data_IF_977619206447
#
_entry.id   IF_977619206447
#
_cell.length_a   1.000
_cell.length_b   1.000
_cell.length_c   1.000
_cell.angle_alpha   90.00
_cell.angle_beta   90.00
_cell.angle_gamma   90.00
#
_symmetry.space_group_name_H-M   'P 1'
#
loop_
_entity.id
_entity.type
_entity.pdbx_description
1 polymer ?
#
# COMPACT_ATOMS: atom_id res chain seq x y z
N UNK A 1 29.72 41.69 -30.98
CA UNK A 1 28.67 41.40 -29.04
C UNK A 1 27.73 41.59 -29.56
N UNK A 2 26.88 41.09 -29.62
CA UNK A 2 25.15 40.60 -28.62
C UNK A 2 24.50 39.42 -29.24
N UNK A 3 24.21 38.69 -28.12
CA UNK A 3 23.40 37.39 -27.62
C UNK A 3 22.20 38.35 -27.44
N UNK A 4 21.59 38.54 -28.25
CA UNK A 4 20.06 38.83 -28.09
C UNK A 4 19.12 38.05 -27.33
N UNK A 5 18.88 37.91 -26.30
CA UNK A 5 18.13 37.26 -25.34
C UNK A 5 17.03 37.01 -25.54
N UNK A 6 15.62 37.03 -26.80
CA UNK A 6 14.44 37.31 -26.69
C UNK A 6 14.11 36.49 -25.31
N UNK A 7 13.65 37.22 -24.48
CA UNK A 7 12.54 36.74 -23.56
C UNK A 7 11.21 36.91 -23.85
N UNK A 8 11.45 35.21 -24.15
CA UNK A 8 9.60 35.09 -24.61
C UNK A 8 9.07 35.31 -23.20
N UNK A 9 7.83 35.90 -23.48
CA UNK A 9 7.07 35.87 -22.42
C UNK A 9 5.95 34.94 -22.40
N UNK A 10 6.26 34.53 -20.90
CA UNK A 10 5.12 32.86 -20.54
C UNK A 10 3.69 33.13 -21.07
N UNK A 11 3.13 32.02 -21.71
CA UNK A 11 2.44 31.60 -22.36
C UNK A 11 1.53 31.30 -20.93
N UNK A 12 0.11 31.30 -21.11
CA UNK A 12 -1.16 31.07 -20.65
C UNK A 12 -0.83 29.94 -19.83
N UNK A 13 -0.05 28.36 -20.85
CA UNK A 13 0.09 27.23 -20.38
C UNK A 13 1.50 27.75 -19.22
N UNK A 14 2.34 28.09 -19.27
CA UNK A 14 3.45 28.26 -18.86
C UNK A 14 2.94 28.77 -17.41
N UNK A 15 1.77 29.84 -17.46
CA UNK A 15 1.64 29.99 -15.90
C UNK A 15 1.25 29.12 -15.17
N UNK A 16 0.01 28.33 -15.73
CA UNK A 16 -0.47 27.53 -15.26
C UNK A 16 0.48 26.39 -14.60
N UNK A 17 1.71 25.94 -15.46
CA UNK A 17 1.95 24.61 -15.01
C UNK A 17 2.98 25.30 -13.87
N UNK A 18 3.85 26.73 -13.79
CA UNK A 18 4.28 27.13 -12.51
C UNK A 18 3.52 27.28 -11.95
N UNK A 19 2.39 27.87 -11.72
CA UNK A 19 1.21 27.60 -10.67
C UNK A 19 1.16 26.53 -10.06
N UNK A 20 0.87 25.31 -10.63
CA UNK A 20 0.31 24.07 -10.36
C UNK A 20 1.92 23.28 -9.73
N UNK A 21 3.12 23.16 -9.95
CA UNK A 21 4.07 23.22 -9.18
C UNK A 21 4.58 23.67 -8.17
N UNK A 22 4.26 25.01 -7.79
CA UNK A 22 4.26 25.60 -7.14
C UNK A 22 2.70 26.05 -5.83
N UNK A 23 1.93 24.78 -6.30
CA UNK A 23 0.96 24.54 -5.45
C UNK A 23 1.16 24.49 -4.00
N UNK A 24 0.77 24.72 -2.55
CA UNK A 24 1.00 24.05 -1.31
C UNK A 24 0.29 22.41 -1.12
N UNK A 25 -0.37 22.28 -2.47
CA UNK A 25 -0.75 20.95 -2.43
C UNK A 25 -0.14 19.84 -3.44
N UNK A 26 0.61 20.79 -4.20
CA UNK A 26 1.53 19.95 -5.64
C UNK A 26 2.33 18.58 -4.94
N UNK A 27 2.52 17.58 -5.49
CA UNK A 27 3.16 16.56 -5.03
C UNK A 27 2.96 15.93 -3.59
N UNK A 28 1.72 16.56 -2.63
CA UNK A 28 1.22 16.27 -1.34
C UNK A 28 0.86 15.02 -2.00
N UNK A 29 1.06 14.24 -1.10
CA UNK A 29 -0.19 13.06 -1.09
C UNK A 29 -1.09 13.88 -0.64
N UNK A 30 -2.46 13.58 -1.19
CA UNK A 30 -3.90 14.22 -0.59
C UNK A 30 -3.71 14.20 0.56
N UNK A 31 -3.63 15.19 1.89
CA UNK A 31 -3.85 15.17 3.53
C UNK A 31 -4.76 14.21 3.55
N UNK A 32 -4.44 12.85 3.09
CA UNK A 32 -5.64 11.33 3.33
C UNK A 32 -4.83 10.99 4.74
N UNK A 33 -5.24 11.58 5.96
CA UNK A 33 -5.37 10.81 7.60
C UNK A 33 -4.87 9.66 7.11
N UNK A 34 -3.48 9.33 8.29
CA UNK A 34 -2.84 8.52 8.35
C UNK A 34 -4.09 7.08 8.88
N UNK A 35 -4.89 7.22 9.04
CA UNK A 35 -6.09 6.90 9.35
C UNK A 35 -6.65 5.53 8.17
N UNK A 36 -6.66 6.48 6.96
CA UNK A 36 -7.09 5.99 6.05
C UNK A 36 -6.42 4.83 5.59
N UNK A 37 -5.03 5.20 5.16
CA UNK A 37 -3.62 4.37 5.18
C UNK A 37 -3.75 3.21 5.65
N UNK A 38 -3.87 3.35 7.09
CA UNK A 38 -3.71 2.31 7.98
C UNK A 38 -5.04 1.10 7.92
N UNK A 39 -6.22 2.21 7.12
CA UNK A 39 -7.33 1.17 7.56
C UNK A 39 -7.29 -0.27 6.26
N UNK A 40 -6.94 0.74 4.99
CA UNK A 40 -6.33 0.08 3.95
C UNK A 40 -5.51 -0.74 4.01
N UNK A 41 -4.48 -0.89 4.48
CA UNK A 41 -3.27 -2.12 5.11
C UNK A 41 -3.80 -2.92 5.47
N UNK A 42 -4.79 -2.50 6.79
CA UNK A 42 -5.30 -3.51 7.66
C UNK A 42 -6.40 -4.37 6.72
N UNK A 43 -7.29 -4.11 5.84
CA UNK A 43 -8.09 -4.31 4.76
C UNK A 43 -7.46 -5.20 4.21
N UNK A 44 -6.18 -4.98 3.24
CA UNK A 44 -5.15 -5.92 2.63
C UNK A 44 -4.74 -7.35 3.40
N UNK A 45 -4.49 -7.33 4.60
CA UNK A 45 -3.88 -7.76 5.51
C UNK A 45 -4.77 -9.22 5.99
N UNK A 46 -6.63 -8.34 6.09
CA UNK A 46 -7.46 -9.24 6.41
C UNK A 46 -8.09 -10.03 5.40
N UNK A 47 -8.04 -9.33 3.75
CA UNK A 47 -8.52 -9.98 3.06
C UNK A 47 -7.47 -11.13 1.80
N UNK A 48 -6.20 -10.65 2.55
CA UNK A 48 -5.32 -11.88 2.03
C UNK A 48 -5.64 -13.03 3.21
N UNK A 49 -5.72 -12.99 4.47
CA UNK A 49 -5.85 -14.02 5.24
C UNK A 49 -6.91 -14.69 5.16
N UNK A 50 -8.16 -14.28 4.43
CA UNK A 50 -9.27 -15.20 4.02
C UNK A 50 -9.39 -15.47 2.37
N UNK A 51 -8.25 -15.05 2.31
CA UNK A 51 -7.73 -15.97 1.07
C UNK A 51 -7.04 -17.05 1.12
N UNK A 52 -6.41 -17.12 2.16
CA UNK A 52 -5.22 -18.29 2.83
C UNK A 52 -6.93 -18.89 3.09
N UNK A 53 -7.69 -19.08 4.14
CA UNK A 53 -8.47 -20.03 4.20
C UNK A 53 -9.33 -20.35 3.26
N UNK A 54 -9.63 -19.68 2.09
CA UNK A 54 -10.38 -19.86 1.40
C UNK A 54 -9.95 -20.46 -0.03
N UNK A 55 -8.53 -20.70 -0.19
CA UNK A 55 -7.73 -21.01 -0.95
C UNK A 55 -8.28 -23.15 -1.11
N UNK A 56 -8.70 -22.92 -2.38
CA UNK A 56 -8.96 -24.06 -3.27
C UNK A 56 -8.03 -24.96 -3.90
N UNK A 57 -6.75 -24.51 -4.53
CA UNK A 57 -5.44 -24.97 -4.81
C UNK A 57 -4.35 -24.65 -4.09
N UNK A 58 -3.25 -25.09 -4.25
CA UNK A 58 -1.62 -24.98 -4.14
C UNK A 58 -0.94 -23.95 -4.58
N UNK A 59 -1.32 -23.45 -5.16
CA UNK A 59 -1.01 -21.97 -6.20
C UNK A 59 -1.97 -20.95 -5.57
N UNK A 60 -2.85 -20.63 -5.13
CA UNK A 60 -3.87 -19.39 -4.87
C UNK A 60 -3.27 -19.32 -3.35
N UNK A 61 -3.21 -20.58 -2.54
CA UNK A 61 -2.88 -21.07 -1.20
C UNK A 61 -1.35 -19.99 -0.72
N UNK A 62 -0.16 -20.32 -1.32
CA UNK A 62 1.04 -20.00 -2.07
C UNK A 62 1.14 -18.61 -2.22
N UNK A 63 0.35 -18.38 -3.06
CA UNK A 63 0.08 -16.77 -3.11
C UNK A 63 -0.23 -15.56 -1.99
N UNK A 64 -1.59 -16.61 -1.59
CA UNK A 64 -2.41 -15.96 -0.36
C UNK A 64 -1.63 -15.59 0.78
N UNK A 65 -0.72 -16.64 1.15
CA UNK A 65 0.76 -15.87 2.02
C UNK A 65 1.52 -15.34 1.89
N UNK A 66 1.99 -15.29 0.70
CA UNK A 66 2.98 -14.04 0.09
C UNK A 66 2.34 -12.51 0.64
N UNK A 67 1.37 -12.74 -0.39
CA UNK A 67 0.58 -11.18 -0.04
C UNK A 67 0.32 -11.13 1.07
N UNK A 68 -0.11 -11.74 1.97
CA UNK A 68 -0.39 -11.96 3.28
C UNK A 68 1.04 -11.14 4.06
N UNK A 69 1.80 -11.95 3.78
CA UNK A 69 3.16 -11.65 4.43
C UNK A 69 3.86 -10.10 4.40
N UNK A 70 3.68 -9.57 2.51
CA UNK A 70 3.98 -8.75 1.95
C UNK A 70 3.04 -7.40 2.28
N UNK A 71 2.04 -7.40 2.70
CA UNK A 71 1.37 -6.55 3.11
C UNK A 71 1.04 -5.99 4.31
N UNK A 72 1.59 -7.44 5.34
CA UNK A 72 1.97 -7.22 6.92
C UNK A 72 3.49 -6.32 7.10
N UNK A 73 4.53 -6.84 6.10
CA UNK A 73 5.73 -5.93 5.91
C UNK A 73 5.60 -4.54 5.67
N UNK A 74 4.48 -3.89 4.81
CA UNK A 74 4.54 -3.16 3.97
C UNK A 74 3.91 -2.05 5.01
N UNK A 75 2.95 -2.82 5.98
CA UNK A 75 1.95 -2.10 6.99
C UNK A 75 3.01 -1.20 8.34
N UNK A 76 3.81 -2.08 8.20
CA UNK A 76 4.75 -2.19 9.32
C UNK A 76 5.79 -0.95 8.83
N UNK A 77 6.35 -0.89 7.90
CA UNK A 77 7.47 -0.26 7.36
C UNK A 77 6.96 0.83 7.32
N UNK A 78 5.57 1.62 7.02
CA UNK A 78 4.90 2.73 6.61
C UNK A 78 4.43 2.86 8.55
N UNK A 79 4.68 2.26 9.17
CA UNK A 79 4.25 2.33 10.47
C UNK A 79 2.55 3.10 10.83
N UNK A 80 2.35 2.21 9.51
CA UNK A 80 0.65 1.97 9.70
C UNK A 80 -0.13 1.20 10.73
N UNK A 81 0.98 0.30 11.03
CA UNK A 81 0.91 -0.40 12.26
C UNK A 81 2.01 -0.44 13.29
N UNK A 82 2.13 -0.85 14.50
CA UNK A 82 2.87 -1.41 15.16
C UNK A 82 3.04 -2.53 15.36
N UNK A 83 4.54 -2.88 16.15
CA UNK A 83 4.93 -4.85 16.31
C UNK A 83 4.05 -5.39 17.02
N UNK A 84 3.15 -4.98 18.12
CA UNK A 84 2.24 -5.43 18.57
C UNK A 84 0.93 -6.42 17.56
N UNK A 85 0.89 -5.50 17.09
CA UNK A 85 -0.68 -5.25 15.62
C UNK A 85 0.57 -6.43 14.54
N UNK A 86 1.68 -6.45 14.39
CA UNK A 86 2.44 -7.27 13.74
C UNK A 86 2.42 -8.38 14.22
N UNK A 87 2.12 -8.66 15.03
CA UNK A 87 2.53 -9.94 16.24
C UNK A 87 1.35 -10.65 16.08
N UNK A 88 0.23 -9.81 15.78
CA UNK A 88 -1.28 -10.51 16.00
C UNK A 88 -1.64 -10.78 14.61
N UNK A 89 -1.28 -10.45 13.86
CA UNK A 89 -1.62 -10.79 12.61
C UNK A 89 -0.78 -12.06 11.66
N UNK A 90 0.67 -11.62 12.27
CA UNK A 90 1.31 -12.80 11.60
C UNK A 90 0.78 -14.61 12.76
N UNK A 91 -0.06 -14.28 13.75
CA UNK A 91 -0.45 -15.17 14.39
C UNK A 91 -2.01 -15.91 13.63
N UNK A 92 -2.50 -14.68 13.13
CA UNK A 92 -3.62 -14.99 12.14
C UNK A 92 -3.43 -15.94 10.98
N UNK A 93 -2.34 -15.00 10.29
CA UNK A 93 -1.70 -15.80 9.22
C UNK A 93 -1.39 -17.47 9.40
N UNK A 94 -0.42 -17.28 10.49
CA UNK A 94 -0.61 -19.12 11.07
C UNK A 94 -1.54 -19.85 11.41
N UNK A 95 -2.51 -19.35 11.77
CA UNK A 95 -3.88 -19.83 12.48
C UNK A 95 -4.44 -20.37 10.98
N UNK A 96 -4.57 -19.05 9.88
CA UNK A 96 -5.14 -19.43 8.65
C UNK A 96 -4.78 -20.20 7.81
N UNK A 97 -2.97 -20.86 7.75
CA UNK A 97 -2.23 -21.36 7.04
C UNK A 97 -2.88 -23.18 7.71
N UNK A 98 -1.92 -22.65 8.47
CA UNK A 98 -2.59 -24.02 9.68
C UNK A 98 -3.84 -25.15 9.54
N UNK A 99 -5.11 -24.32 9.56
CA UNK A 99 -5.96 -24.22 9.05
C UNK A 99 -6.60 -25.13 7.75
N UNK A 100 -6.16 -24.53 6.83
CA UNK A 100 -6.24 -25.29 5.27
C UNK A 100 -4.95 -26.52 5.07
N UNK A 101 -3.83 -26.52 5.86
CA UNK A 101 -2.85 -27.62 5.34
C UNK A 101 -3.64 -28.59 6.70
N UNK A 102 -4.12 -28.48 7.70
CA UNK A 102 -4.95 -29.69 8.73
C UNK A 102 -6.31 -30.33 8.14
N UNK A 103 -6.82 -29.66 7.44
CA UNK A 103 -8.32 -29.48 6.70
C UNK A 103 -8.29 -29.86 5.91
N UNK A 104 -7.02 -30.45 5.06
CA UNK A 104 -7.18 -31.85 4.26
C UNK A 104 -7.05 -33.61 4.23
N UNK A 105 -6.74 -33.43 5.79
CA UNK A 105 -6.12 -34.86 6.62
C UNK A 105 -7.66 -35.25 7.03
N UNK A 106 -8.63 -34.82 7.43
CA UNK A 106 -10.62 -35.62 7.88
C UNK A 106 -11.27 -35.40 6.58
#
# INVERSE_FOLDING_TARGET
>A
MNKSSSKTKPTSFDKTVYARLHADDFAQPAVNDHWFYKNKAVAQISSAVKAIRNATNQHDFSTAIAQANAFLDAAYDYEFIDLTDKSKWLYEIAQATRVQTIGEHQ
#
